data_IF_346811411851
#
_entry.id   IF_346811411851
#
_cell.length_a   1.000
_cell.length_b   1.000
_cell.length_c   1.000
_cell.angle_alpha   90.00
_cell.angle_beta   90.00
_cell.angle_gamma   90.00
#
_symmetry.space_group_name_H-M   'P 1'
#
loop_
_entity.id
_entity.type
_entity.pdbx_description
1 polymer ?
#
# COMPACT_ATOMS: atom_id res chain seq x y z
N UNK A 1 -22.00 19.60 -22.43
CA UNK A 1 -20.62 19.35 -22.25
C UNK A 1 -19.86 18.35 -23.20
N UNK A 2 -19.17 18.18 -24.12
CA UNK A 2 -18.70 17.18 -25.15
C UNK A 2 -18.14 16.05 -24.05
N UNK A 3 -18.32 14.66 -24.36
CA UNK A 3 -17.51 13.66 -23.84
C UNK A 3 -15.96 13.91 -24.12
N UNK A 4 -14.97 13.88 -22.52
CA UNK A 4 -13.85 14.14 -23.05
C UNK A 4 -13.03 13.06 -23.72
N UNK A 5 -12.34 13.86 -25.01
CA UNK A 5 -11.35 13.24 -25.74
C UNK A 5 -10.34 11.72 -25.30
N UNK A 6 -10.06 12.57 -23.76
CA UNK A 6 -9.01 11.82 -23.34
C UNK A 6 -9.50 11.29 -21.64
N UNK A 7 -9.14 10.08 -21.03
CA UNK A 7 -9.58 10.03 -19.94
C UNK A 7 -8.44 9.39 -19.02
N UNK A 8 -7.82 10.49 -18.14
CA UNK A 8 -6.52 9.43 -17.11
C UNK A 8 -7.38 9.03 -16.19
N UNK A 9 -6.76 7.68 -15.91
CA UNK A 9 -7.39 6.69 -15.02
C UNK A 9 -6.04 6.55 -13.94
N UNK A 10 -6.55 6.97 -12.84
CA UNK A 10 -5.52 7.57 -11.62
C UNK A 10 -5.62 6.51 -10.60
N UNK A 11 -4.99 6.39 -9.87
CA UNK A 11 -4.92 5.84 -8.34
C UNK A 11 -6.23 6.64 -7.02
N UNK A 12 -7.12 5.91 -6.84
CA UNK A 12 -7.71 6.43 -5.94
C UNK A 12 -7.23 7.78 -5.07
N UNK A 13 -8.33 8.69 -4.88
CA UNK A 13 -8.16 10.26 -4.14
C UNK A 13 -7.19 9.99 -2.76
N UNK A 14 -6.22 11.26 -2.95
CA UNK A 14 -5.37 11.19 -1.29
C UNK A 14 -5.41 12.61 -0.69
N UNK A 15 -7.46 12.92 0.06
CA UNK A 15 -7.89 14.13 0.23
C UNK A 15 -6.45 14.87 0.99
N UNK A 16 -6.09 15.94 0.09
CA UNK A 16 -6.89 17.14 -0.80
C UNK A 16 -6.83 16.83 -2.14
N UNK A 17 -5.58 15.52 -2.31
CA UNK A 17 -5.25 15.69 -4.00
C UNK A 17 -6.09 14.70 -4.63
N UNK A 18 -5.82 14.78 -6.12
CA UNK A 18 -7.16 14.02 -6.83
C UNK A 18 -6.67 12.36 -6.88
N UNK A 19 -5.30 12.03 -6.58
CA UNK A 19 -4.79 10.58 -6.50
C UNK A 19 -4.00 10.51 -5.29
N UNK A 20 -3.31 9.55 -5.30
CA UNK A 20 -2.68 9.12 -4.11
C UNK A 20 -1.12 8.25 -4.61
N UNK A 21 -0.85 9.10 -5.53
CA UNK A 21 0.70 8.45 -6.53
C UNK A 21 0.66 10.15 -6.75
N UNK A 22 2.43 9.89 -7.46
CA UNK A 22 2.59 11.42 -8.29
C UNK A 22 2.98 11.12 -9.36
N UNK A 23 2.91 9.64 -10.05
CA UNK A 23 2.38 9.70 -11.50
C UNK A 23 1.34 10.03 -12.15
N UNK A 24 0.31 9.87 -11.43
CA UNK A 24 -1.15 10.15 -11.61
C UNK A 24 -1.35 11.87 -11.53
N UNK A 25 -0.64 12.60 -10.69
CA UNK A 25 -0.34 13.96 -10.32
C UNK A 25 0.10 14.27 -11.55
N UNK A 26 1.30 13.80 -12.11
CA UNK A 26 2.67 14.20 -13.35
C UNK A 26 1.59 14.30 -14.35
N UNK A 27 0.58 12.96 -14.69
CA UNK A 27 -0.27 12.83 -16.35
C UNK A 27 -1.54 14.10 -15.77
N UNK A 28 -1.83 14.26 -14.81
CA UNK A 28 -2.87 15.31 -14.51
C UNK A 28 -2.36 16.44 -14.60
N UNK A 29 -1.24 16.64 -14.57
CA UNK A 29 -0.54 18.05 -14.57
C UNK A 29 0.06 18.33 -15.91
N UNK A 30 0.33 17.07 -16.86
CA UNK A 30 0.80 17.07 -18.11
C UNK A 30 -0.81 17.51 -18.58
N UNK A 31 -1.71 17.00 -18.89
CA UNK A 31 -2.98 16.59 -19.51
C UNK A 31 -3.98 18.39 -19.52
N UNK A 32 -3.60 18.46 -18.13
CA UNK A 32 -4.13 20.17 -18.24
C UNK A 32 -2.76 21.35 -18.76
N UNK A 33 -1.85 21.10 -18.55
CA UNK A 33 -0.91 21.57 -19.75
C UNK A 33 -1.20 21.89 -21.27
N UNK A 34 -0.93 20.40 -21.60
CA UNK A 34 -1.11 20.57 -23.02
C UNK A 34 -2.04 19.62 -23.80
N UNK A 35 -3.64 19.44 -23.38
CA UNK A 35 -4.74 19.80 -23.66
C UNK A 35 -5.51 20.08 -22.81
N UNK A 36 -5.69 21.48 -22.45
CA UNK A 36 -6.99 21.54 -21.16
C UNK A 36 -8.47 21.54 -20.93
N UNK A 37 -8.86 21.28 -22.61
CA UNK A 37 -10.16 21.27 -22.64
C UNK A 37 -10.54 19.71 -23.33
N UNK A 38 -9.87 18.97 -23.61
CA UNK A 38 -10.09 17.89 -23.99
C UNK A 38 -10.17 16.10 -22.92
N UNK A 39 -9.85 16.55 -21.52
CA UNK A 39 -9.56 15.76 -20.99
C UNK A 39 -10.18 15.23 -19.45
N UNK A 40 -10.15 13.94 -18.67
CA UNK A 40 -10.81 13.99 -17.33
C UNK A 40 -10.45 12.99 -16.96
N UNK A 41 -10.11 13.41 -15.29
CA UNK A 41 -9.87 12.35 -14.57
C UNK A 41 -10.84 11.11 -14.30
N UNK A 42 -10.23 9.89 -14.01
CA UNK A 42 -10.96 9.01 -13.28
C UNK A 42 -10.51 7.80 -12.92
N UNK A 43 -11.18 7.55 -11.48
CA UNK A 43 -10.56 6.13 -10.40
C UNK A 43 -10.55 4.73 -11.54
N UNK A 44 -9.23 4.82 -11.87
CA UNK A 44 -8.56 3.15 -12.46
C UNK A 44 -8.79 2.16 -11.31
N UNK A 45 -9.23 1.01 -12.03
CA UNK A 45 -9.17 -0.61 -11.30
C UNK A 45 -7.76 -0.89 -11.49
N UNK A 46 -7.40 -1.75 -10.53
CA UNK A 46 -6.18 -2.25 -10.24
C UNK A 46 -6.01 -3.46 -11.28
N UNK A 47 -7.64 -3.91 -11.61
CA UNK A 47 -7.28 -5.01 -12.58
C UNK A 47 -7.20 -4.53 -14.26
N UNK A 48 -6.89 -3.39 -14.17
CA UNK A 48 -7.01 -2.95 -15.73
C UNK A 48 -5.59 -2.84 -15.88
N UNK A 49 -5.18 -2.36 -17.69
CA UNK A 49 -3.84 -2.02 -18.19
C UNK A 49 -2.76 -3.22 -17.05
N UNK A 50 -2.99 -4.53 -16.65
CA UNK A 50 -2.22 -5.87 -16.03
C UNK A 50 -1.40 -4.92 -14.95
N UNK A 51 -2.35 -4.39 -14.01
CA UNK A 51 -2.59 -3.90 -12.93
C UNK A 51 -1.29 -2.69 -12.58
N UNK A 52 -1.24 -1.87 -13.89
CA UNK A 52 -0.11 -0.76 -13.85
C UNK A 52 -1.09 0.42 -13.80
N UNK A 53 -1.69 1.46 -12.58
CA UNK A 53 -1.81 2.77 -12.42
C UNK A 53 -1.27 3.71 -12.64
N UNK A 54 -0.98 5.25 -13.09
CA UNK A 54 -2.07 5.52 -13.90
C UNK A 54 -2.06 4.60 -15.63
N UNK A 55 -2.40 4.88 -16.02
CA UNK A 55 -3.02 4.63 -17.76
C UNK A 55 -3.58 5.40 -18.35
N UNK A 56 -3.90 6.27 -19.38
CA UNK A 56 -4.21 7.04 -20.27
C UNK A 56 -5.35 6.30 -21.42
N UNK A 57 -6.48 6.70 -21.69
CA UNK A 57 -7.05 5.83 -22.50
C UNK A 57 -7.74 7.48 -23.47
N UNK A 58 -7.52 7.25 -24.62
CA UNK A 58 -8.13 8.28 -26.26
C UNK A 58 -9.26 7.50 -26.17
N UNK A 59 -10.53 7.80 -26.56
CA UNK A 59 -11.74 7.11 -26.97
C UNK A 59 -11.83 5.67 -26.89
N UNK A 60 -11.66 5.60 -25.29
CA UNK A 60 -11.94 4.52 -24.84
C UNK A 60 -10.61 3.43 -25.14
N UNK A 61 -10.00 3.56 -26.36
CA UNK A 61 -8.38 3.04 -25.96
C UNK A 61 -7.13 3.84 -25.51
N UNK A 62 -6.38 2.49 -24.91
CA UNK A 62 -5.34 2.57 -24.19
C UNK A 62 -4.11 3.05 -24.87
N UNK A 63 -3.49 4.28 -24.66
CA UNK A 63 -2.57 5.48 -25.51
C UNK A 63 -1.35 5.45 -24.41
N UNK A 64 -0.37 4.32 -24.89
CA UNK A 64 1.10 4.51 -24.06
C UNK A 64 1.69 5.92 -24.14
N UNK A 65 2.20 6.30 -23.04
CA UNK A 65 2.92 7.84 -22.52
C UNK A 65 3.64 8.32 -23.69
N UNK A 66 4.57 7.02 -24.61
CA UNK A 66 5.23 7.50 -25.85
C UNK A 66 4.44 8.06 -27.14
N UNK A 67 3.17 7.87 -26.95
CA UNK A 67 2.40 8.26 -28.47
C UNK A 67 1.40 9.28 -28.08
N UNK A 68 1.50 10.19 -26.52
CA UNK A 68 0.61 11.60 -26.65
C UNK A 68 1.43 12.39 -27.12
N UNK A 69 2.21 12.76 -27.93
CA UNK A 69 2.95 13.50 -28.88
C UNK A 69 1.89 13.75 -30.00
N UNK A 70 1.46 12.24 -30.18
CA UNK A 70 0.59 12.10 -31.79
C UNK A 70 -0.79 12.28 -31.48
N UNK A 71 -1.23 12.55 -30.38
CA UNK A 71 -2.62 12.90 -30.24
C UNK A 71 -3.52 14.31 -30.82
N UNK A 72 -4.30 14.39 -31.45
CA UNK A 72 -4.60 15.81 -32.16
C UNK A 72 -5.26 16.99 -31.19
N UNK A 73 -5.44 16.64 -30.01
CA UNK A 73 -5.82 17.28 -29.33
C UNK A 73 -4.33 17.76 -27.87
N UNK A 74 -3.31 17.50 -28.45
CA UNK A 74 -1.59 17.35 -27.12
C UNK A 74 -1.48 18.46 -27.88
N UNK A 75 -0.62 19.44 -27.15
CA UNK A 75 0.36 20.42 -27.13
C UNK A 75 1.60 19.48 -26.61
N UNK A 76 2.70 19.38 -26.92
CA UNK A 76 4.27 19.05 -26.66
C UNK A 76 4.48 20.19 -25.99
N UNK A 77 4.83 20.06 -24.18
CA UNK A 77 5.10 21.39 -23.64
C UNK A 77 6.59 21.41 -23.95
N UNK A 78 7.41 20.93 -24.50
CA UNK A 78 8.42 20.65 -24.19
C UNK A 78 8.99 21.22 -26.46
N UNK A 79 7.95 21.24 -27.13
CA UNK A 79 8.32 21.47 -28.53
C UNK A 79 8.88 22.72 -28.25
N UNK A 80 9.01 23.57 -27.95
CA UNK A 80 9.58 25.62 -28.00
C UNK A 80 11.17 25.53 -27.84
N UNK A 81 11.62 24.17 -27.04
CA UNK A 81 12.75 23.78 -26.39
C UNK A 81 14.16 23.50 -27.38
N UNK A 82 14.85 24.74 -27.26
CA UNK A 82 16.15 24.19 -27.83
C UNK A 82 16.38 22.81 -28.17
N UNK A 83 17.20 22.27 -29.11
CA UNK A 83 17.71 20.49 -29.23
C UNK A 83 18.66 20.25 -27.80
N UNK A 84 19.56 21.31 -27.25
CA UNK A 84 20.54 21.08 -26.36
C UNK A 84 19.73 20.98 -25.14
N UNK A 85 18.66 22.46 -24.88
CA UNK A 85 17.56 22.55 -23.29
C UNK A 85 16.87 20.78 -23.64
N UNK A 86 16.41 20.51 -24.57
CA UNK A 86 15.66 19.28 -24.69
C UNK A 86 16.28 17.90 -24.39
N UNK A 87 17.75 18.36 -24.30
CA UNK A 87 18.72 17.36 -23.61
C UNK A 87 18.59 17.36 -22.44
N UNK A 88 19.12 18.20 -21.94
CA UNK A 88 18.94 18.99 -20.76
C UNK A 88 18.09 18.77 -19.89
N UNK A 89 16.94 18.76 -20.22
CA UNK A 89 15.36 18.39 -19.56
C UNK A 89 15.11 16.99 -19.50
N UNK A 90 16.03 16.31 -20.10
CA UNK A 90 15.99 14.95 -20.20
C UNK A 90 16.73 14.39 -19.43
N UNK A 91 17.83 14.59 -18.92
CA UNK A 91 18.89 14.34 -18.01
C UNK A 91 18.39 15.10 -16.62
N UNK A 92 17.53 16.21 -16.01
CA UNK A 92 16.96 16.86 -15.08
C UNK A 92 15.82 16.03 -14.77
N UNK A 93 15.27 15.01 -16.02
CA UNK A 93 13.96 14.28 -15.36
C UNK A 93 14.02 13.37 -14.76
N UNK A 94 15.35 12.70 -15.87
CA UNK A 94 15.69 11.31 -14.79
C UNK A 94 16.44 11.45 -13.84
N UNK A 95 17.18 12.98 -13.24
CA UNK A 95 17.64 12.91 -11.84
C UNK A 95 16.23 12.71 -10.73
N UNK A 96 15.23 13.46 -11.25
CA UNK A 96 14.16 13.24 -10.45
C UNK A 96 13.74 12.25 -10.28
N UNK A 97 13.42 11.39 -11.39
CA UNK A 97 13.15 10.11 -11.57
C UNK A 97 14.08 8.70 -10.51
N UNK A 98 15.07 9.47 -10.56
CA UNK A 98 16.64 8.50 -9.92
C UNK A 98 16.26 8.80 -8.63
N UNK A 99 16.25 10.17 -7.91
CA UNK A 99 16.47 10.85 -6.55
C UNK A 99 15.29 11.02 -5.57
N UNK A 100 14.18 11.65 -6.50
CA UNK A 100 13.36 12.51 -5.77
C UNK A 100 12.26 12.11 -5.76
N UNK A 101 12.02 11.20 -6.15
CA UNK A 101 10.92 9.68 -5.99
C UNK A 101 11.32 8.67 -5.40
N UNK A 102 12.60 8.36 -5.12
CA UNK A 102 13.15 7.74 -4.02
C UNK A 102 13.28 8.05 -2.70
N UNK A 103 13.29 9.47 -2.39
CA UNK A 103 13.06 10.05 -1.47
C UNK A 103 11.33 10.35 -1.20
N UNK A 104 10.76 10.41 -2.03
CA UNK A 104 9.35 10.69 -1.39
C UNK A 104 8.78 9.65 -1.54
N UNK A 105 9.07 8.10 -1.87
CA UNK A 105 8.39 6.82 -1.69
C UNK A 105 8.90 6.51 -0.20
N UNK A 106 10.01 6.50 0.12
CA UNK A 106 10.75 6.33 1.57
C UNK A 106 9.92 7.24 2.59
N UNK A 107 9.59 8.51 2.43
CA UNK A 107 9.01 9.43 3.19
C UNK A 107 7.26 8.19 3.48
N UNK A 108 6.76 7.65 2.30
CA UNK A 108 5.59 7.55 2.22
C UNK A 108 5.08 6.06 2.96
N UNK A 109 6.62 5.30 2.23
CA UNK A 109 6.10 3.41 2.88
C UNK A 109 7.56 2.94 3.28
N UNK A 110 8.74 3.46 3.60
CA UNK A 110 9.25 3.41 4.85
C UNK A 110 9.21 3.94 6.24
N UNK A 111 8.63 5.17 6.54
CA UNK A 111 8.57 5.82 7.42
C UNK A 111 7.16 5.48 8.15
N UNK A 112 7.13 4.95 9.53
CA UNK A 112 6.45 3.89 10.13
C UNK A 112 5.03 4.84 10.03
N UNK A 113 4.77 5.92 10.55
CA UNK A 113 3.24 5.68 10.54
C UNK A 113 2.59 6.94 9.13
N UNK A 114 3.52 6.96 8.10
CA UNK A 114 3.23 7.19 6.83
C UNK A 114 2.39 6.20 6.38
N UNK A 115 3.19 4.83 6.32
CA UNK A 115 2.12 4.53 5.17
C UNK A 115 1.16 3.72 5.49
N UNK A 116 0.62 3.18 6.86
CA UNK A 116 -0.57 3.33 7.53
C UNK A 116 -1.70 4.30 7.61
N UNK A 117 -1.42 5.24 7.86
CA UNK A 117 -2.28 6.56 7.71
C UNK A 117 -2.40 7.16 6.42
N UNK A 118 -1.68 7.15 5.39
CA UNK A 118 -1.83 8.08 4.39
C UNK A 118 -2.30 6.94 2.97
N UNK A 119 -1.12 6.28 2.32
CA UNK A 119 -1.46 5.67 1.34
C UNK A 119 -2.09 4.47 1.35
N UNK A 120 -1.47 3.15 2.30
CA UNK A 120 -2.26 2.27 2.28
C UNK A 120 -3.68 2.13 2.61
N UNK A 121 -4.24 3.54 3.53
CA UNK A 121 -5.61 3.73 3.76
C UNK A 121 -6.44 4.43 2.52
N UNK A 122 -5.56 5.46 1.51
CA UNK A 122 -6.57 5.74 0.72
C UNK A 122 -6.59 5.23 -0.45
N UNK A 123 -5.35 4.53 -0.80
CA UNK A 123 -5.31 3.74 -2.21
C UNK A 123 -6.06 2.35 -2.32
N UNK A 124 -6.53 1.75 -0.84
CA UNK A 124 -6.40 0.27 -0.84
C UNK A 124 -7.91 0.44 -0.23
N UNK A 125 -8.66 1.31 0.45
CA UNK A 125 -9.95 0.97 1.41
C UNK A 125 -11.48 0.57 0.25
N UNK A 126 -11.01 0.62 -0.95
CA UNK A 126 -11.85 0.36 -1.77
C UNK A 126 -11.71 -1.44 -3.01
N UNK A 127 -11.08 -1.93 -2.51
CA UNK A 127 -10.37 -3.09 -2.78
C UNK A 127 -11.26 -4.04 -2.22
N UNK A 128 -12.07 -5.42 -3.32
CA UNK A 128 -12.51 -6.32 -2.72
C UNK A 128 -11.27 -7.39 -2.21
N UNK A 129 -11.42 -8.88 -1.36
CA UNK A 129 -11.29 -9.93 -1.08
C UNK A 129 -10.95 -10.44 -2.25
N UNK A 130 -10.24 -11.12 -2.28
CA UNK A 130 -8.81 -11.34 -2.33
C UNK A 130 -7.85 -10.34 -2.26
N UNK A 131 -7.84 -9.01 -2.85
CA UNK A 131 -7.30 -7.67 -4.02
C UNK A 131 -6.51 -7.19 -2.78
N UNK A 132 -7.40 -6.86 -1.37
CA UNK A 132 -7.06 -6.25 -0.60
C UNK A 132 -5.67 -6.56 0.24
N UNK A 133 -5.31 -7.98 -0.12
CA UNK A 133 -4.10 -8.70 0.42
C UNK A 133 -2.65 -8.42 -0.03
N UNK A 134 -3.24 -9.03 -1.01
CA UNK A 134 -1.57 -8.92 -2.35
C UNK A 134 -1.06 -7.95 -2.67
N UNK A 135 -2.56 -7.06 -2.78
CA UNK A 135 -1.89 -5.57 -3.89
C UNK A 135 -1.24 -4.69 -2.98
N UNK A 136 -1.39 -4.35 -2.24
CA UNK A 136 -0.88 -3.00 -0.91
C UNK A 136 0.80 -4.34 -0.51
N UNK A 137 0.79 -5.70 -0.20
CA UNK A 137 1.90 -6.14 -0.16
C UNK A 137 2.69 -6.06 -1.64
N UNK A 138 2.34 -6.09 -2.76
CA UNK A 138 3.35 -6.00 -4.01
C UNK A 138 3.36 -4.90 -4.41
N UNK A 139 3.31 -3.94 -3.96
CA UNK A 139 3.48 -2.76 -3.98
C UNK A 139 4.26 -2.32 -3.04
N UNK A 140 4.32 -2.29 -2.03
CA UNK A 140 5.33 -1.84 -0.76
C UNK A 140 6.36 -3.00 -0.87
N UNK A 141 6.42 -4.26 -1.73
CA UNK A 141 7.76 -5.26 -1.98
C UNK A 141 8.58 -4.21 -3.08
N UNK A 142 7.94 -4.00 -3.75
CA UNK A 142 8.69 -3.17 -4.99
C UNK A 142 9.19 -2.02 -4.59
N UNK A 143 8.52 -1.15 -3.78
CA UNK A 143 9.18 0.00 -3.14
C UNK A 143 10.27 -0.14 -2.65
N UNK A 144 10.00 -1.12 -1.57
CA UNK A 144 10.91 -1.43 -0.52
C UNK A 144 12.47 -2.22 -1.19
N UNK A 145 12.29 -2.70 -2.14
CA UNK A 145 13.23 -3.33 -3.21
C UNK A 145 14.09 -2.25 -3.58
N UNK A 146 14.00 -1.66 -3.91
CA UNK A 146 14.47 -0.07 -4.33
C UNK A 146 14.89 0.56 -3.58
N UNK A 147 14.51 1.26 -2.70
CA UNK A 147 14.62 1.80 -1.55
C UNK A 147 16.18 0.91 -0.73
N UNK A 148 15.40 -0.58 -0.18
CA UNK A 148 16.95 -0.98 0.10
C UNK A 148 17.87 -1.09 -0.86
N UNK A 149 18.04 -0.98 -1.98
CA UNK A 149 18.80 -1.05 -2.70
C UNK A 149 19.98 0.54 -2.69
N UNK A 150 19.23 1.38 -2.89
CA UNK A 150 19.85 2.91 -2.55
C UNK A 150 19.75 3.08 -0.65
N UNK A 151 19.17 2.42 -0.40
CA UNK A 151 19.81 2.32 1.21
C UNK A 151 19.08 3.40 1.97
N UNK A 152 17.65 3.62 1.76
CA UNK A 152 16.96 4.54 1.77
C UNK A 152 15.83 3.82 3.09
N UNK A 153 15.92 2.94 2.49
CA UNK A 153 15.01 1.87 3.49
C UNK A 153 15.24 1.75 5.19
N UNK A 154 14.57 2.06 5.69
CA UNK A 154 14.48 2.05 7.29
C UNK A 154 15.26 2.93 8.15
N UNK A 155 15.47 4.11 7.11
CA UNK A 155 16.61 5.67 7.22
C UNK A 155 15.25 6.42 8.44
N UNK A 156 15.72 6.99 9.22
CA UNK A 156 15.11 7.76 10.13
C UNK A 156 13.61 7.27 10.72
N UNK A 157 13.68 5.51 11.03
CA UNK A 157 12.38 4.65 11.21
C UNK A 157 12.81 3.73 10.20
N UNK A 158 11.44 2.53 11.05
CA UNK A 158 11.08 1.26 10.58
C UNK A 158 9.55 1.19 10.81
N UNK A 159 8.89 1.03 10.04
CA UNK A 159 7.44 0.54 10.52
C UNK A 159 7.22 -0.70 11.45
N UNK A 160 6.52 -1.01 11.98
CA UNK A 160 6.44 -1.53 13.30
C UNK A 160 6.89 -3.08 12.87
N UNK A 161 6.17 -3.55 11.71
CA UNK A 161 6.42 -5.07 11.08
C UNK A 161 8.00 -5.30 10.79
N UNK A 162 8.59 -3.97 9.95
CA UNK A 162 10.21 -4.24 9.35
C UNK A 162 10.51 -4.17 10.84
N UNK A 163 10.05 -3.09 11.92
CA UNK A 163 11.04 -3.19 12.99
C UNK A 163 11.41 -4.29 14.13
N UNK A 164 10.63 -5.22 14.07
CA UNK A 164 9.96 -6.55 14.57
C UNK A 164 11.19 -7.54 13.33
N UNK A 165 10.98 -7.70 12.28
CA UNK A 165 11.89 -8.55 11.53
C UNK A 165 13.37 -7.87 11.70
N UNK A 166 13.54 -6.45 12.03
CA UNK A 166 15.19 -6.20 12.31
C UNK A 166 15.38 -6.64 13.42
N UNK A 167 14.59 -6.47 14.22
CA UNK A 167 14.72 -7.07 15.95
C UNK A 167 14.53 -8.60 16.48
N UNK A 168 13.63 -8.85 15.03
CA UNK A 168 13.96 -10.61 14.87
C UNK A 168 15.45 -11.40 14.93
N UNK A 169 15.76 -10.72 13.61
CA UNK A 169 17.56 -11.04 13.33
C UNK A 169 18.72 -10.46 14.03
N UNK A 170 18.18 -9.29 14.98
CA UNK A 170 19.07 -8.97 16.00
C UNK A 170 19.27 -10.05 17.15
N UNK A 171 18.27 -10.95 17.39
CA UNK A 171 18.18 -11.52 18.17
C UNK A 171 18.81 -12.84 17.61
N UNK A 172 18.25 -13.53 16.69
CA UNK A 172 19.42 -14.23 16.02
C UNK A 172 20.86 -14.04 15.99
N UNK A 173 21.30 -13.03 15.79
CA UNK A 173 22.99 -12.20 15.60
C UNK A 173 23.27 -12.27 16.79
N UNK A 174 22.53 -12.09 18.14
CA UNK A 174 22.91 -11.81 19.42
C UNK A 174 23.57 -12.90 19.65
N UNK A 175 23.60 -14.28 19.14
CA UNK A 175 24.61 -15.57 19.23
C UNK A 175 25.73 -15.52 19.14
N UNK A 176 26.68 -15.47 19.82
CA UNK A 176 28.11 -15.50 19.70
C UNK A 176 28.19 -17.06 19.34
N UNK A 177 28.90 -17.96 18.37
CA UNK A 177 29.50 -18.81 18.22
C UNK A 177 30.56 -18.70 18.84
N UNK A 178 31.06 -19.74 19.71
CA UNK A 178 32.41 -19.90 20.67
C UNK A 178 33.11 -21.11 19.59
N UNK A 179 34.21 -21.24 20.10
CA UNK A 179 35.43 -21.74 19.42
C UNK A 179 34.56 -23.31 20.17
N UNK A 180 34.22 -23.81 19.27
CA UNK A 180 33.39 -25.68 19.30
C UNK A 180 31.95 -25.54 19.32
N UNK A 181 31.18 -23.98 18.62
CA UNK A 181 30.12 -24.28 17.85
C UNK A 181 28.70 -23.83 19.30
N UNK A 182 29.17 -23.73 20.60
CA UNK A 182 28.04 -23.42 21.54
C UNK A 182 27.81 -22.00 21.11
N UNK A 183 26.39 -21.91 21.20
CA UNK A 183 25.69 -20.28 20.82
C UNK A 183 25.42 -19.77 22.16
N UNK A 184 26.22 -18.93 22.26
CA UNK A 184 26.06 -17.79 23.73
C UNK A 184 25.15 -16.90 23.64
N UNK A 185 24.04 -16.49 24.42
CA UNK A 185 23.63 -15.22 24.02
C UNK A 185 24.37 -14.21 24.09
N UNK A 186 24.86 -12.88 24.07
CA UNK A 186 25.84 -11.69 24.04
C UNK A 186 24.70 -11.40 25.35
N UNK A 187 25.64 -10.51 26.62
CA UNK A 187 25.33 -10.26 27.09
C UNK A 187 23.87 -9.34 27.64
N UNK A 188 23.24 -9.63 27.93
CA UNK A 188 21.89 -8.69 28.19
C UNK A 188 22.15 -7.12 28.79
N UNK A 189 22.04 -6.50 27.99
CA UNK A 189 21.97 -5.00 27.79
C UNK A 189 20.47 -4.18 28.40
N UNK A 190 20.19 -4.26 30.01
CA UNK A 190 19.17 -4.13 30.66
C UNK A 190 18.14 -3.16 29.83
N UNK A 191 16.48 -3.41 30.33
CA UNK A 191 15.45 -2.78 29.68
C UNK A 191 14.97 -1.74 28.78
N UNK A 192 15.74 -0.68 29.78
CA UNK A 192 16.44 0.86 29.19
C UNK A 192 17.16 1.12 28.19
N UNK A 193 18.27 0.24 28.16
CA UNK A 193 19.30 0.07 27.08
C UNK A 193 18.62 0.31 25.77
N UNK A 194 17.92 -0.19 25.19
CA UNK A 194 17.41 -0.59 24.20
C UNK A 194 16.48 0.77 23.80
N UNK A 195 15.66 1.24 24.68
CA UNK A 195 14.55 2.43 24.15
C UNK A 195 15.87 3.81 24.25
N UNK A 196 16.96 3.75 24.78
CA UNK A 196 18.32 4.83 24.48
C UNK A 196 19.00 4.99 23.27
N UNK A 197 19.15 3.56 22.98
CA UNK A 197 19.80 3.10 21.73
C UNK A 197 19.19 3.19 20.47
N UNK A 198 18.07 2.83 20.55
CA UNK A 198 16.69 3.27 19.17
C UNK A 198 16.46 4.50 19.29
N UNK A 199 16.20 5.31 20.40
CA UNK A 199 16.25 6.68 20.13
C UNK A 199 17.51 7.44 19.72
N UNK A 200 18.85 7.33 19.72
CA UNK A 200 19.97 7.49 19.33
C UNK A 200 20.00 7.13 17.79
N UNK A 201 19.91 6.20 17.36
CA UNK A 201 19.97 5.90 16.14
C UNK A 201 18.78 6.36 15.61
N UNK A 202 17.40 6.95 15.60
CA UNK A 202 16.81 7.10 15.20
C UNK A 202 17.01 8.51 14.48
N UNK A 203 17.56 9.44 15.86
CA UNK A 203 17.93 10.54 15.42
C UNK A 203 18.90 10.29 14.62
N UNK A 204 20.20 9.93 14.56
CA UNK A 204 21.08 9.61 13.40
C UNK A 204 20.66 8.96 12.26
N UNK A 205 19.75 8.51 12.38
CA UNK A 205 19.30 8.34 10.82
C UNK A 205 18.31 9.30 10.56
N UNK A 206 17.56 9.83 11.27
CA UNK A 206 16.62 11.48 10.51
C UNK A 206 18.28 12.41 10.02
N UNK A 207 18.97 12.69 10.96
CA UNK A 207 20.62 13.41 10.55
C UNK A 207 20.76 12.71 8.80
N UNK A 208 21.22 11.82 8.74
CA UNK A 208 21.56 11.47 7.65
C UNK A 208 20.31 11.41 6.59
N UNK A 209 19.60 11.12 7.03
CA UNK A 209 17.76 11.65 5.74
C UNK A 209 17.75 12.94 5.40
N UNK A 210 18.23 13.97 6.38
CA UNK A 210 18.11 15.36 5.91
C UNK A 210 19.52 15.79 5.32
N UNK A 211 20.69 14.85 5.24
CA UNK A 211 22.00 15.64 4.47
C UNK A 211 21.60 15.01 3.22
N UNK A 212 20.91 13.71 2.93
CA UNK A 212 20.44 13.09 1.56
C UNK A 212 19.36 13.74 0.91
N UNK A 213 18.18 14.41 1.73
CA UNK A 213 17.24 15.43 1.23
C UNK A 213 18.12 16.42 1.06
N UNK A 214 19.15 17.23 1.56
CA UNK A 214 19.48 18.29 1.42
C UNK A 214 21.00 18.02 0.03
N UNK A 215 21.61 16.85 -0.28
CA UNK A 215 22.33 16.59 -1.37
C UNK A 215 21.40 16.04 -2.50
N UNK A 216 19.94 16.01 -2.69
CA UNK A 216 19.38 15.62 -3.66
C UNK A 216 18.25 17.05 -4.43
N UNK A 217 18.05 18.09 -3.27
CA UNK A 217 17.27 19.11 -3.71
C UNK A 217 18.39 20.14 -4.01
N UNK A 218 19.56 20.65 -3.47
CA UNK A 218 20.76 21.58 -3.76
C UNK A 218 20.92 21.56 -5.01
N UNK A 219 20.99 20.91 -5.66
CA UNK A 219 21.10 21.23 -7.10
C UNK A 219 19.77 21.39 -7.73
N UNK A 220 18.87 20.56 -7.80
CA UNK A 220 17.28 21.15 -8.15
C UNK A 220 16.86 23.21 -8.12
N UNK A 221 17.64 23.07 -6.72
CA UNK A 221 17.24 24.71 -6.54
C UNK A 221 18.19 25.23 -6.84
N UNK A 222 19.53 24.89 -7.18
CA UNK A 222 20.75 25.43 -8.04
C UNK A 222 19.86 26.09 -8.86
N UNK A 223 20.06 24.59 -10.06
CA UNK A 223 19.57 24.42 -11.28
C UNK A 223 18.01 26.12 -11.57
N UNK A 224 17.40 25.99 -10.63
CA UNK A 224 16.05 26.75 -10.52
C UNK A 224 16.29 28.25 -10.62
N UNK A 225 17.53 28.70 -9.45
CA UNK A 225 17.78 29.60 -8.90
C UNK A 225 16.59 30.73 -8.84
N UNK A 226 16.67 32.16 -9.92
CA UNK A 226 15.63 32.70 -9.37
C UNK A 226 14.31 32.62 -10.69
N UNK A 227 14.66 31.68 -11.38
CA UNK A 227 13.98 31.82 -12.40
C UNK A 227 12.23 31.43 -12.18
N UNK A 228 11.39 31.41 -13.14
CA UNK A 228 9.98 31.24 -12.13
C UNK A 228 10.17 29.63 -12.70
N UNK A 229 10.61 28.98 -13.89
CA UNK A 229 10.68 27.37 -14.17
C UNK A 229 12.02 26.95 -14.51
N UNK A 230 12.26 26.01 -14.59
CA UNK A 230 13.58 25.33 -15.03
C UNK A 230 14.20 25.75 -16.65
N UNK A 231 13.22 25.81 -17.67
CA UNK A 231 14.10 26.63 -18.77
C UNK A 231 13.36 27.67 -19.40
N UNK A 232 12.96 28.56 -17.97
CA UNK A 232 12.57 30.30 -18.38
C UNK A 232 11.16 30.53 -17.94
N UNK A 233 10.31 30.92 -18.76
CA UNK A 233 8.92 31.64 -18.12
C UNK A 233 7.89 30.57 -18.27
N UNK A 234 7.84 29.31 -19.30
CA UNK A 234 6.77 28.67 -19.43
C UNK A 234 6.89 27.34 -18.94
N UNK A 235 6.47 26.38 -18.17
CA UNK A 235 6.62 25.18 -17.55
C UNK A 235 6.86 24.18 -18.63
N UNK A 236 7.88 23.55 -18.28
CA UNK A 236 8.05 21.85 -19.28
C UNK A 236 7.63 20.88 -18.49
N UNK A 237 8.41 20.12 -18.91
CA UNK A 237 7.87 18.62 -18.79
C UNK A 237 8.49 18.20 -17.47
N UNK A 238 9.46 18.53 -17.29
CA UNK A 238 11.05 18.78 -16.01
C UNK A 238 9.98 19.07 -15.00
N UNK A 239 9.35 20.71 -15.04
CA UNK A 239 8.58 21.53 -14.18
C UNK A 239 7.42 20.43 -13.60
N UNK A 240 6.94 19.89 -14.52
CA UNK A 240 5.83 18.81 -14.29
C UNK A 240 6.16 17.62 -13.45
N UNK A 241 7.48 17.28 -13.55
CA UNK A 241 7.64 16.10 -12.98
C UNK A 241 8.70 16.79 -11.39
N UNK A 242 8.81 17.53 -11.26
CA UNK A 242 9.36 18.09 -9.99
C UNK A 242 8.12 18.48 -9.22
N UNK A 243 7.07 19.15 -10.17
CA UNK A 243 5.76 19.37 -9.22
C UNK A 243 5.16 18.53 -8.67
N UNK A 244 4.78 17.39 -9.08
CA UNK A 244 3.98 16.51 -9.22
C UNK A 244 4.63 15.68 -7.68
N UNK A 245 5.91 15.49 -7.63
CA UNK A 245 6.72 14.84 -6.71
C UNK A 245 6.59 16.03 -5.53
N UNK A 246 6.43 17.07 -5.17
CA UNK A 246 6.32 18.54 -4.56
C UNK A 246 4.45 18.72 -3.88
N UNK A 247 3.99 18.52 -5.13
CA UNK A 247 2.49 18.62 -4.49
C UNK A 247 2.26 17.09 -3.77
N UNK A 248 2.61 15.84 -3.95
CA UNK A 248 2.27 14.40 -3.26
C UNK A 248 2.86 14.98 -1.82
N UNK A 249 4.38 15.26 -1.75
CA UNK A 249 4.65 15.80 -0.23
C UNK A 249 4.06 16.70 0.41
N UNK A 250 3.68 17.69 -0.05
CA UNK A 250 3.61 18.84 0.73
C UNK A 250 1.91 19.56 0.61
N UNK A 251 1.11 19.19 0.04
CA UNK A 251 -0.10 19.58 0.51
C UNK A 251 -0.57 18.26 1.34
N UNK A 252 -1.07 16.89 1.04
CA UNK A 252 -1.44 16.40 2.15
C UNK A 252 -0.74 16.38 3.86
N UNK A 253 -1.51 16.10 4.65
CA UNK A 253 -1.24 15.91 6.05
C UNK A 253 -0.42 14.79 6.42
N UNK A 254 1.14 14.86 6.73
CA UNK A 254 1.71 13.37 6.69
C UNK A 254 1.81 13.65 8.51
N UNK A 255 1.71 12.05 9.12
CA UNK A 255 2.01 11.69 10.45
C UNK A 255 3.39 12.28 10.59
N UNK A 256 4.14 11.99 9.97
CA UNK A 256 5.61 12.72 10.06
C UNK A 256 6.04 13.64 9.23
N UNK A 257 6.10 14.61 9.14
CA UNK A 257 6.07 15.53 8.10
C UNK A 257 7.50 15.85 7.94
N UNK A 258 8.70 14.98 8.10
CA UNK A 258 10.26 15.82 8.04
C UNK A 258 10.66 15.86 6.76
N UNK A 259 10.25 15.43 5.64
CA UNK A 259 10.47 16.05 4.49
C UNK A 259 9.67 17.11 3.80
N UNK A 260 8.44 17.53 4.23
CA UNK A 260 8.01 18.83 4.08
C UNK A 260 8.43 19.74 5.14
N UNK A 261 8.78 19.90 5.95
CA UNK A 261 9.49 20.28 6.37
C UNK A 261 10.71 21.36 6.26
N UNK A 262 11.71 20.03 6.41
CA UNK A 262 12.60 20.15 5.38
C UNK A 262 12.82 21.49 4.17
N UNK A 263 11.72 21.18 2.91
CA UNK A 263 11.87 21.70 1.95
C UNK A 263 10.89 22.86 2.59
N UNK A 264 10.11 22.97 3.33
CA UNK A 264 10.18 24.44 3.64
C UNK A 264 10.68 25.50 4.31
N UNK A 265 11.65 25.08 4.85
CA UNK A 265 12.62 25.76 5.46
C UNK A 265 14.17 25.86 4.98
N UNK A 266 14.28 24.76 3.88
CA UNK A 266 15.42 25.48 3.61
C UNK A 266 15.13 25.52 1.54
N UNK A 267 14.16 24.98 1.07
CA UNK A 267 14.02 25.33 0.05
C UNK A 267 12.84 26.33 -0.33
N UNK A 268 12.33 27.30 0.02
CA UNK A 268 11.37 28.02 -0.37
C UNK A 268 11.53 28.28 -1.65
N UNK A 269 12.22 28.12 -2.49
CA UNK A 269 12.01 28.56 -4.24
C UNK A 269 11.34 27.60 -4.87
N UNK A 270 11.72 26.42 -4.20
CA UNK A 270 11.20 24.90 -4.82
C UNK A 270 9.70 24.51 -4.67
N UNK A 271 9.23 25.64 -3.18
CA UNK A 271 7.95 25.39 -2.32
C UNK A 271 7.28 26.55 -3.61
N UNK A 272 7.72 27.77 -4.16
CA UNK A 272 6.95 28.79 -4.49
C UNK A 272 7.04 28.29 -5.93
N UNK A 273 8.24 27.59 -6.37
CA UNK A 273 7.94 26.78 -7.93
C UNK A 273 6.51 25.90 -8.13
N UNK A 274 6.23 25.31 -6.68
CA UNK A 274 5.16 24.24 -6.91
C UNK A 274 4.16 24.86 -6.66
N UNK A 275 3.85 26.23 -5.92
CA UNK A 275 2.82 26.80 -5.74
C UNK A 275 2.55 27.88 -7.14
N UNK A 276 3.45 28.11 -7.91
CA UNK A 276 2.68 29.06 -9.16
C UNK A 276 2.77 27.65 -9.89
N UNK A 277 3.00 26.74 -10.12
CA UNK A 277 2.23 25.46 -10.88
C UNK A 277 1.07 25.10 -10.36
N UNK A 278 0.89 25.45 -9.60
CA UNK A 278 -1.15 24.84 -8.80
C UNK A 278 -2.03 25.99 -9.25
N UNK A 279 -1.49 27.17 -9.05
CA UNK A 279 -2.29 28.03 -9.66
C UNK A 279 -2.48 28.57 -10.98
N UNK A 280 -1.20 27.96 -11.56
CA UNK A 280 -1.68 28.29 -13.13
C UNK A 280 -2.29 27.40 -13.71
N UNK A 281 -2.03 25.89 -12.93
CA UNK A 281 -2.64 24.72 -13.49
C UNK A 281 -4.66 24.44 -13.42
N UNK A 282 -4.22 24.41 -12.08
CA UNK A 282 -5.73 23.93 -11.30
C UNK A 282 -6.03 25.13 -10.76
N UNK A 283 -5.86 26.06 -9.98
CA UNK A 283 -6.15 27.13 -8.78
C UNK A 283 -6.40 26.05 -7.74
N UNK A 284 -7.10 25.43 -7.40
CA UNK A 284 -7.45 24.35 -6.42
C UNK A 284 -7.09 23.09 -6.96
N UNK A 285 -6.74 22.27 -5.85
CA UNK A 285 -6.89 20.51 -6.18
C UNK A 285 -8.54 20.03 -6.67
N UNK A 286 -9.41 21.06 -6.36
CA UNK A 286 -10.99 20.99 -6.76
C UNK A 286 -11.67 21.14 -7.80
N UNK A 287 -10.27 21.62 -8.78
CA UNK A 287 -10.63 22.20 -10.07
C UNK A 287 -10.54 20.95 -11.03
N UNK A 288 -9.67 20.23 -10.95
CA UNK A 288 -9.79 18.78 -11.35
C UNK A 288 -10.96 18.15 -12.21
N UNK A 289 -10.79 18.30 -13.66
CA UNK A 289 -11.81 17.89 -14.28
C UNK A 289 -11.98 16.04 -14.17
N UNK A 290 -13.32 16.15 -12.97
CA UNK A 290 -13.05 14.38 -12.92
C UNK A 290 -14.64 14.30 -14.08
N UNK A 291 -14.29 13.06 -14.35
CA UNK A 291 -14.97 12.13 -15.20
C UNK A 291 -15.94 11.34 -14.62
N UNK A 292 -17.12 11.39 -14.52
CA UNK A 292 -18.46 10.80 -13.91
C UNK A 292 -18.11 8.96 -14.21
N UNK A 293 -17.35 8.68 -13.07
CA UNK A 293 -17.33 6.75 -12.67
C UNK A 293 -18.22 6.50 -12.44
N UNK A 294 -19.13 5.55 -13.31
CA UNK A 294 -20.02 4.60 -12.28
C UNK A 294 -19.47 4.01 -11.83
N UNK A 295 -20.03 4.11 -10.47
CA UNK A 295 -19.34 3.21 -9.03
C UNK A 295 -19.53 1.82 -9.66
N UNK A 296 -18.38 0.89 -9.58
CA UNK A 296 -18.77 -0.21 -9.42
C UNK A 296 -19.29 -0.71 -8.77
N UNK A 297 -20.87 -1.80 -8.57
CA UNK A 297 -21.42 -2.03 -7.63
C UNK A 297 -20.51 -2.46 -6.55
N UNK A 298 -21.07 -2.48 -5.41
CA UNK A 298 -20.22 -2.96 -3.97
C UNK A 298 -20.34 -4.55 -4.18
N UNK A 299 -19.39 -5.15 -4.95
CA UNK A 299 -19.92 -6.80 -4.69
C UNK A 299 -19.48 -7.18 -2.96
N UNK A 300 -20.59 -7.85 -2.68
CA UNK A 300 -21.10 -8.50 -1.74
C UNK A 300 -19.80 -9.53 -1.14
N UNK A 301 -19.24 -9.58 0.04
CA UNK A 301 -18.47 -11.07 0.02
C UNK A 301 -19.16 -12.34 -0.50
N UNK A 302 -20.75 -12.46 -0.34
CA UNK A 302 -21.15 -13.32 -0.94
C UNK A 302 -20.84 -13.50 -2.32
N UNK A 303 -21.02 -12.53 -3.48
CA UNK A 303 -20.06 -12.65 -4.39
C UNK A 303 -19.39 -12.95 -4.79
N UNK A 304 -18.61 -12.68 -4.44
CA UNK A 304 -17.17 -12.67 -4.36
C UNK A 304 -16.47 -14.13 -3.79
N UNK A 305 -17.01 -14.82 -2.57
CA UNK A 305 -16.97 -16.24 -2.23
C UNK A 305 -17.78 -17.12 -3.58
N UNK A 306 -18.87 -17.00 -4.01
CA UNK A 306 -19.86 -17.73 -4.59
C UNK A 306 -18.98 -17.23 -6.20
N UNK A 307 -18.00 -16.66 -6.63
CA UNK A 307 -17.23 -16.52 -7.74
C UNK A 307 -15.45 -17.45 -7.56
N UNK A 308 -15.57 -17.66 -6.53
CA UNK A 308 -13.99 -18.77 -5.92
C UNK A 308 -14.75 -20.11 -5.61
N UNK A 309 -15.36 -20.59 -5.01
CA UNK A 309 -16.28 -21.90 -5.19
C UNK A 309 -16.80 -21.94 -6.33
N UNK A 310 -16.17 -23.26 -6.84
CA UNK A 310 -16.58 -24.13 -7.98
C UNK A 310 -18.48 -24.54 -7.67
N UNK A 311 -18.96 -23.30 -7.63
CA UNK A 311 -20.49 -24.17 -7.96
C UNK A 311 -21.13 -24.18 -9.61
N UNK A 312 -22.27 -24.98 -9.93
CA UNK A 312 -22.71 -25.23 -11.26
C UNK A 312 -22.98 -23.84 -11.58
N UNK A 313 -22.06 -23.23 -12.80
CA UNK A 313 -22.55 -22.32 -13.50
C UNK A 313 -24.19 -21.61 -13.44
N UNK A 314 -24.53 -21.03 -12.95
CA UNK A 314 -25.65 -20.79 -13.12
C UNK A 314 -25.85 -19.14 -14.20
N UNK A 315 -25.15 -19.28 -15.86
CA UNK A 315 -25.36 -18.09 -16.73
C UNK A 315 -26.83 -17.78 -16.42
N UNK A 316 -26.82 -16.57 -15.99
CA UNK A 316 -28.26 -16.07 -15.70
C UNK A 316 -27.53 -15.13 -17.43
N UNK A 317 -27.64 -15.49 -18.71
CA UNK A 317 -28.20 -14.62 -19.63
C UNK A 317 -29.73 -14.59 -19.79
N UNK A 318 -29.67 -12.93 -19.89
CA UNK A 318 -30.90 -12.40 -19.76
C UNK A 318 -30.91 -11.94 -21.29
N UNK A 319 -32.19 -12.66 -22.35
CA UNK A 319 -31.94 -12.12 -23.68
C UNK A 319 -32.94 -11.18 -23.41
N UNK A 320 -32.06 -9.51 -24.36
CA UNK A 320 -33.08 -8.38 -24.55
C UNK A 320 -34.20 -9.11 -25.80
N UNK A 321 -35.31 -8.63 -25.41
CA UNK A 321 -36.70 -8.19 -26.78
C UNK A 321 -36.24 -8.07 -27.29
N UNK A 322 -36.45 -8.77 -28.45
CA UNK A 322 -37.02 -7.96 -30.41
C UNK A 322 -37.60 -9.55 -30.70
N UNK A 323 -38.41 -9.15 -31.52
CA UNK A 323 -39.95 -9.92 -31.90
C UNK A 323 -39.46 -10.03 -33.23
N UNK A 324 -40.26 -11.40 -33.48
CA UNK A 324 -41.11 -11.77 -35.12
C UNK A 324 -41.55 -12.73 -35.06
N UNK A 325 -43.19 -13.03 -34.95
CA UNK A 325 -43.63 -14.67 -35.66
C UNK A 325 -43.31 -15.50 -37.09
N UNK A 326 -42.94 -16.32 -36.62
CA UNK A 326 -43.75 -16.97 -37.21
C UNK A 326 -43.81 -18.89 -36.96
N UNK A 327 -44.99 -19.66 -36.99
CA UNK A 327 -44.81 -21.06 -37.35
C UNK A 327 -44.28 -22.20 -36.62
N UNK A 328 -45.26 -23.20 -36.54
CA UNK A 328 -45.79 -24.07 -35.47
C UNK A 328 -44.95 -25.63 -35.95
N UNK A 329 -43.82 -26.10 -35.31
CA UNK A 329 -44.16 -27.37 -35.05
C UNK A 329 -43.86 -28.50 -33.41
N UNK A 330 -44.34 -29.38 -33.44
CA UNK A 330 -44.44 -29.95 -32.37
C UNK A 330 -43.58 -30.84 -32.41
N UNK A 331 -42.58 -30.93 -30.50
CA UNK A 331 -41.92 -32.16 -30.37
C UNK A 331 -41.54 -32.13 -28.71
N UNK A 332 -41.97 -33.32 -27.98
CA UNK A 332 -41.97 -33.47 -26.95
C UNK A 332 -40.34 -33.58 -26.91
N UNK A 333 -39.65 -33.06 -25.80
CA UNK A 333 -38.22 -33.26 -25.60
C UNK A 333 -37.94 -32.71 -24.24
N UNK A 334 -38.11 -32.90 -22.87
CA UNK A 334 -37.99 -32.33 -21.51
C UNK A 334 -36.70 -33.77 -21.50
N UNK A 335 -35.74 -32.97 -21.65
CA UNK A 335 -34.10 -34.10 -21.10
C UNK A 335 -34.31 -33.73 -19.75
N UNK A 336 -34.08 -35.12 -18.84
CA UNK A 336 -34.06 -35.41 -17.66
C UNK A 336 -32.68 -34.89 -17.34
N UNK A 337 -32.27 -34.03 -15.98
CA UNK A 337 -30.76 -34.48 -15.52
C UNK A 337 -30.29 -35.69 -14.68
N UNK A 338 -29.86 -36.11 -15.58
CA UNK A 338 -28.80 -37.51 -14.86
C UNK A 338 -28.85 -37.82 -13.88
N UNK A 339 -29.30 -39.08 -13.32
CA UNK A 339 -29.24 -39.28 -11.88
C UNK A 339 -27.78 -39.17 -11.49
N UNK A 340 -27.57 -38.57 -10.32
CA UNK A 340 -25.97 -38.59 -9.59
C UNK A 340 -25.81 -39.78 -9.30
N UNK A 341 -24.68 -40.17 -9.64
CA UNK A 341 -24.26 -41.43 -8.95
C UNK A 341 -23.89 -41.68 -7.88
N UNK A 342 -24.28 -43.21 -7.39
CA UNK A 342 -24.39 -43.34 -5.87
C UNK A 342 -22.81 -42.86 -5.13
N UNK A 343 -21.70 -43.09 -6.09
CA UNK A 343 -19.88 -43.05 -5.58
C UNK A 343 -20.17 -41.27 -5.61
N UNK A 344 -21.00 -40.30 -5.99
CA UNK A 344 -20.73 -38.75 -6.33
C UNK A 344 -21.22 -38.31 -4.66
N UNK A 345 -22.53 -39.08 -4.51
CA UNK A 345 -23.50 -38.52 -3.33
C UNK A 345 -22.96 -39.48 -1.91
N UNK A 346 -21.71 -40.50 -1.98
CA UNK A 346 -21.04 -41.13 -1.34
C UNK A 346 -19.85 -39.82 -0.65
N UNK A 347 -19.48 -39.11 -1.36
CA UNK A 347 -18.56 -38.17 -1.63
C UNK A 347 -18.68 -36.89 -0.82
N UNK A 348 -19.82 -36.54 -1.62
CA UNK A 348 -20.74 -35.19 -1.13
C UNK A 348 -21.12 -35.44 0.76
N UNK A 349 -21.51 -36.79 0.78
CA UNK A 349 -21.53 -36.63 2.67
C UNK A 349 -19.98 -36.94 3.26
N UNK A 350 -19.06 -37.39 2.52
CA UNK A 350 -17.45 -37.66 3.13
C UNK A 350 -17.32 -35.99 3.78
N UNK A 351 -17.67 -35.30 2.54
CA UNK A 351 -17.14 -34.19 2.66
C UNK A 351 -18.20 -33.12 3.85
N UNK A 352 -19.13 -33.14 3.33
CA UNK A 352 -20.08 -32.82 4.38
C UNK A 352 -20.19 -33.58 6.18
N UNK A 353 -19.46 -34.53 6.25
CA UNK A 353 -19.31 -35.44 7.66
C UNK A 353 -17.68 -34.53 7.96
N UNK A 354 -16.87 -34.38 7.15
CA UNK A 354 -15.61 -33.57 7.77
C UNK A 354 -15.68 -32.49 7.86
N UNK A 355 -16.43 -31.48 7.23
CA UNK A 355 -16.56 -29.99 7.76
C UNK A 355 -17.25 -29.98 8.89
N UNK A 356 -18.40 -31.02 9.54
CA UNK A 356 -19.32 -31.31 10.47
C UNK A 356 -17.89 -31.45 11.79
N UNK A 357 -16.93 -32.71 11.15
CA UNK A 357 -16.14 -33.13 12.07
C UNK A 357 -15.22 -31.92 12.38
N UNK A 358 -14.76 -31.04 11.66
CA UNK A 358 -14.13 -30.00 11.78
C UNK A 358 -14.36 -28.72 12.43
N UNK A 359 -15.93 -28.52 12.63
CA UNK A 359 -16.34 -27.43 13.46
C UNK A 359 -16.37 -27.89 15.09
N UNK A 360 -16.49 -29.18 14.64
CA UNK A 360 -16.92 -29.77 16.13
C UNK A 360 -15.09 -29.70 17.37
N UNK A 361 -14.34 -30.21 16.38
CA UNK A 361 -13.18 -29.97 16.84
C UNK A 361 -12.12 -28.57 17.39
N UNK A 362 -13.51 -27.56 16.21
CA UNK A 362 -12.44 -26.16 16.62
C UNK A 362 -13.18 -25.94 18.03
N UNK A 363 -14.82 -25.93 18.09
CA UNK A 363 -15.39 -25.69 19.23
C UNK A 363 -15.51 -26.02 20.47
N UNK A 364 -14.97 -27.40 20.74
CA UNK A 364 -14.15 -28.09 21.78
C UNK A 364 -12.70 -27.85 22.36
N UNK A 365 -11.90 -27.06 20.96
CA UNK A 365 -10.53 -26.35 21.50
C UNK A 365 -10.96 -25.33 21.70
N UNK A 366 -12.00 -24.61 21.56
CA UNK A 366 -12.39 -23.23 22.53
C UNK A 366 -12.48 -23.14 23.60
N UNK A 367 -13.52 -24.51 24.07
CA UNK A 367 -13.46 -24.83 25.08
C UNK A 367 -12.72 -25.48 25.77
N UNK A 368 -11.47 -26.01 25.69
CA UNK A 368 -10.71 -26.87 26.43
C UNK A 368 -9.13 -25.55 26.63
N UNK A 369 -9.11 -24.62 25.49
CA UNK A 369 -8.54 -23.28 25.55
C UNK A 369 -8.41 -22.48 26.39
N UNK A 370 -9.89 -22.74 26.92
CA UNK A 370 -10.23 -21.29 27.97
C UNK A 370 -10.54 -20.34 27.87
N UNK A 371 -11.02 -19.70 26.14
CA UNK A 371 -10.89 -18.77 25.76
C UNK A 371 -12.47 -18.13 25.70
N UNK A 372 -13.35 -19.10 26.40
CA UNK A 372 -14.50 -18.61 26.87
C UNK A 372 -15.07 -18.66 28.18
N UNK A 373 -14.91 -18.08 28.99
CA UNK A 373 -15.65 -18.37 30.62
C UNK A 373 -17.10 -18.20 30.55
N UNK A 374 -17.86 -18.69 31.03
CA UNK A 374 -19.29 -18.81 31.68
C UNK A 374 -19.49 -18.48 32.96
N UNK A 375 -20.14 -17.23 32.72
CA UNK A 375 -19.99 -16.74 34.27
C UNK A 375 -21.84 -17.35 34.35
N UNK A 376 -22.04 -18.39 35.04
CA UNK A 376 -23.26 -18.34 35.40
C UNK A 376 -23.79 -17.51 36.97
N UNK A 377 -24.70 -16.62 36.33
CA UNK A 377 -25.19 -15.87 37.58
C UNK A 377 -26.14 -16.65 38.42
N UNK A 378 -26.01 -17.23 39.76
CA UNK A 378 -27.18 -16.93 40.57
C UNK A 378 -26.82 -16.11 41.37
N UNK A 379 -28.37 -15.83 41.72
CA UNK A 379 -29.06 -14.66 42.73
C UNK A 379 -28.53 -15.23 44.15
N UNK A 380 -28.06 -14.36 45.05
CA UNK A 380 -28.37 -14.19 46.68
C UNK A 380 -28.71 -14.99 47.73
N UNK A 381 -27.87 -15.52 48.33
CA UNK A 381 -27.87 -15.13 49.80
C UNK A 381 -26.62 -15.28 50.76
N UNK A 382 -26.80 -14.17 52.05
CA UNK A 382 -25.38 -14.08 52.64
C UNK A 382 -25.33 -14.99 53.54
N UNK A 383 -23.91 -14.77 54.13
CA UNK A 383 -23.44 -15.25 55.45
C UNK A 383 -21.88 -15.17 56.00
N UNK A 384 -22.45 -13.80 56.55
CA UNK A 384 -20.48 -14.16 56.92
C UNK A 384 -19.51 -15.35 57.82
N UNK A 385 -18.29 -14.72 57.86
CA UNK A 385 -17.34 -15.25 59.02
C UNK A 385 -15.95 -15.28 58.94
N UNK A 386 -15.32 -14.97 59.73
CA UNK A 386 -13.62 -14.23 59.71
C UNK A 386 -12.89 -15.69 59.78
N UNK A 387 -11.55 -15.82 59.70
CA UNK A 387 -10.52 -15.88 60.67
C UNK A 387 -9.69 -16.90 60.02
N UNK A 388 -8.44 -17.08 59.61
CA UNK A 388 -7.27 -17.67 60.47
C UNK A 388 -6.98 -19.15 60.39
N UNK A 389 -5.63 -19.64 60.11
CA UNK A 389 -4.94 -20.08 60.21
C UNK A 389 -4.96 -21.59 60.39
N UNK A 390 -4.49 -22.92 59.83
CA UNK A 390 -3.23 -23.69 60.53
C UNK A 390 -2.44 -24.39 60.00
N UNK A 391 -1.05 -24.12 60.19
CA UNK A 391 0.36 -24.70 59.82
C UNK A 391 0.68 -26.13 59.68
N UNK A 392 0.62 -26.73 58.76
CA UNK A 392 1.13 -27.89 59.05
C UNK A 392 2.12 -28.66 57.71
N UNK A 393 3.46 -28.83 57.99
CA UNK A 393 4.48 -29.92 57.78
C UNK A 393 4.63 -30.89 56.53
N UNK A 394 5.14 -31.52 55.56
CA UNK A 394 6.22 -31.22 55.32
C UNK A 394 7.20 -32.26 54.86
N UNK A 395 7.57 -32.86 53.86
CA UNK A 395 8.89 -33.94 53.32
C UNK A 395 9.56 -33.53 51.90
N UNK A 396 10.65 -32.87 52.05
CA UNK A 396 12.04 -33.73 51.67
C UNK A 396 12.28 -34.21 50.40
N UNK A 397 13.37 -33.64 49.94
CA UNK A 397 13.71 -33.93 48.32
C UNK A 397 15.08 -34.64 48.46
N UNK A 398 15.18 -35.60 47.60
CA UNK A 398 16.15 -36.20 47.87
C UNK A 398 17.06 -36.11 46.05
N UNK A 399 18.62 -35.57 46.53
CA UNK A 399 19.62 -35.23 45.70
C UNK A 399 20.98 -36.11 46.17
N UNK A 400 21.11 -37.01 45.06
CA UNK A 400 22.68 -37.70 45.35
C UNK A 400 23.53 -37.09 44.92
N UNK A 401 24.52 -37.00 45.32
CA UNK A 401 25.97 -36.40 45.08
C UNK A 401 26.91 -37.75 45.65
N UNK A 402 27.55 -37.88 44.35
CA UNK A 402 28.96 -38.95 44.59
C UNK A 402 30.18 -38.28 44.47
N UNK A 403 31.00 -38.14 45.60
CA UNK A 403 32.54 -38.19 45.57
C UNK A 403 33.40 -38.77 44.93
N UNK A 404 34.24 -38.54 44.16
CA UNK A 404 35.46 -39.41 44.32
C UNK A 404 37.35 -38.94 44.31
N UNK A 405 37.58 -39.06 45.75
CA UNK A 405 38.93 -38.45 46.18
C UNK A 405 39.86 -39.13 45.01
N UNK A 406 41.36 -38.29 44.87
CA UNK A 406 42.45 -38.03 44.75
C UNK A 406 42.86 -37.88 45.62
N UNK A 407 43.56 -39.00 46.46
CA UNK A 407 44.82 -39.07 47.34
C UNK A 407 46.19 -39.18 46.66
N UNK A 408 47.49 -38.52 46.91
CA UNK A 408 48.88 -38.77 46.54
C UNK A 408 49.32 -40.49 46.34
#
# INVERSE_FOLDING_TARGET
MSRPSIILHATPPLHPLPASDAESLYYAALLQLAAPDGWALTRGDWGDNGGKLPFITHLAHPVPPAHLSSLPSFSDPDEELEDGEKLDAACWKAYIEGNVVDIVNHTYYSLPPNYPSTVAKSQFAGLPFPMNQYIPQRIRSIVKSRLEFVGLWGLGGLNVGDAEDEDRKRQEEQFIIGPGGTTAPRAWTGWRSGQETDKRRRKWGEQQLEQKIKAIFDPLARRLGKKAYFFGERPTTVDLALFAQLAFVLTPTLPNPLLPNILRSSYPSLVGHHDRLLERLFSSWSTVPMAVSQTPARTTWGETFASWLPGPSRSRTQPSSSSSTDSKENSKGGSPSKPKTDKQKAFERGRWLWFAGAAVSMVTYLFVSGVIAFEFGDEEEDEDWVAYEEDGEGEVGETTVLDYEEEE
#
